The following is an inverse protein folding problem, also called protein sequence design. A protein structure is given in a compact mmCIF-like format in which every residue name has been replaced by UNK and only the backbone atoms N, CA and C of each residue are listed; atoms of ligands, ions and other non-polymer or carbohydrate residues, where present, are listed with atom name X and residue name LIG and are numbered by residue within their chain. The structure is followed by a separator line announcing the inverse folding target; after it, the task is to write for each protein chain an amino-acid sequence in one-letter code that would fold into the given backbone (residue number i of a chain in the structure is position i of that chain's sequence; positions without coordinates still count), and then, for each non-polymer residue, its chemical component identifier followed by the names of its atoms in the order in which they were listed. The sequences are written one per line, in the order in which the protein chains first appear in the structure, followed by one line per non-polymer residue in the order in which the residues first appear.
data_IF_528225283543
#
_entry.id   IF_528225283543
#
_cell.length_a   1.000
_cell.length_b   1.000
_cell.length_c   1.000
_cell.angle_alpha   90.00
_cell.angle_beta   90.00
_cell.angle_gamma   90.00
#
_symmetry.space_group_name_H-M   'P 1'
#
loop_
_entity.id
_entity.type
_entity.pdbx_description
1 polymer ?
#
# COMPACT_ATOMS: atom_id res chain seq x y z
N UNK A 1 -6.46 -23.09 6.31
CA UNK A 1 -5.73 -23.97 5.64
C UNK A 1 -5.32 -25.11 6.92
N UNK A 2 -4.52 -24.77 8.08
CA UNK A 2 -4.29 -25.41 8.97
C UNK A 2 -5.35 -26.83 9.79
N UNK A 3 -6.87 -26.30 9.76
CA UNK A 3 -7.50 -27.35 10.02
C UNK A 3 -7.76 -28.37 9.06
N UNK A 4 -7.54 -28.22 7.89
CA UNK A 4 -7.47 -29.40 7.00
C UNK A 4 -6.26 -30.57 6.76
N UNK A 5 -5.57 -30.18 7.60
CA UNK A 5 -3.81 -31.17 7.86
C UNK A 5 -3.23 -30.69 6.43
N UNK A 6 -1.85 -31.35 6.88
CA UNK A 6 -0.61 -30.97 6.22
C UNK A 6 -1.20 -32.26 4.62
N UNK A 7 -1.29 -33.40 5.24
CA UNK A 7 -1.79 -34.19 3.83
C UNK A 7 -3.17 -33.76 3.42
N UNK A 8 -4.07 -32.81 3.54
CA UNK A 8 -4.78 -32.73 3.05
C UNK A 8 -4.93 -31.53 2.13
N UNK A 9 -3.99 -30.62 2.38
CA UNK A 9 -3.25 -29.03 1.96
C UNK A 9 -4.72 -28.89 0.16
N UNK A 10 -4.30 -30.09 -0.47
CA UNK A 10 -5.13 -30.01 -1.62
C UNK A 10 -6.50 -30.13 -1.79
N UNK A 11 -6.68 -31.23 -0.55
CA UNK A 11 -8.57 -31.18 -0.84
C UNK A 11 -8.87 -30.20 -0.33
N UNK A 12 -8.81 -29.41 0.32
CA UNK A 12 -8.53 -28.00 1.21
C UNK A 12 -8.55 -26.93 0.07
N UNK A 13 -7.65 -26.86 -0.69
CA UNK A 13 -8.04 -25.83 -1.98
C UNK A 13 -8.65 -26.24 -2.62
N UNK A 14 -9.11 -27.80 -3.58
CA UNK A 14 -9.98 -28.12 -3.91
C UNK A 14 -11.88 -27.84 -3.40
N UNK A 15 -11.94 -28.10 -2.34
CA UNK A 15 -13.20 -27.73 -1.45
C UNK A 15 -13.22 -26.05 -1.52
N UNK A 16 -12.48 -24.98 -1.33
CA UNK A 16 -12.17 -24.04 -1.07
C UNK A 16 -13.12 -23.28 -2.63
N UNK A 17 -12.28 -23.89 -3.82
CA UNK A 17 -12.94 -23.17 -5.18
C UNK A 17 -13.69 -23.93 -5.89
N UNK A 18 -13.74 -25.31 -5.22
CA UNK A 18 -14.92 -26.06 -6.43
C UNK A 18 -16.69 -25.62 -4.91
N UNK A 19 -16.79 -25.01 -3.82
CA UNK A 19 -17.73 -25.35 -2.96
C UNK A 19 -18.35 -24.38 -2.13
N UNK A 20 -17.06 -23.81 -1.29
CA UNK A 20 -17.14 -22.78 -0.56
C UNK A 20 -17.22 -21.37 -1.49
N UNK A 21 -15.94 -21.40 -2.38
CA UNK A 21 -16.00 -19.78 -2.99
C UNK A 21 -16.16 -20.13 -5.04
N UNK A 22 -17.18 -20.76 -5.14
CA UNK A 22 -17.54 -21.48 -6.89
C UNK A 22 -16.75 -20.08 -7.44
N UNK A 23 -17.02 -19.10 -7.37
CA UNK A 23 -16.93 -18.19 -7.96
C UNK A 23 -16.61 -16.73 -7.72
N UNK A 24 -15.99 -15.79 -8.42
CA UNK A 24 -15.42 -14.75 -7.90
C UNK A 24 -14.02 -15.03 -7.64
N UNK A 25 -13.01 -13.85 -7.07
CA UNK A 25 -12.01 -13.98 -6.67
C UNK A 25 -11.74 -14.44 -4.89
N UNK A 26 -11.10 -15.52 -5.05
CA UNK A 26 -10.68 -16.05 -3.83
C UNK A 26 -9.13 -15.96 -3.69
N UNK A 27 -8.96 -15.47 -2.53
CA UNK A 27 -7.12 -15.59 -2.21
C UNK A 27 -6.86 -16.84 -1.04
N UNK A 28 -6.14 -17.53 -1.34
CA UNK A 28 -5.78 -18.74 0.06
C UNK A 28 -4.57 -18.50 0.05
N UNK A 29 -4.29 -18.46 1.39
CA UNK A 29 -2.67 -18.71 2.16
C UNK A 29 -1.97 -19.94 1.60
N UNK A 30 -1.18 -19.74 0.94
CA UNK A 30 -0.46 -21.06 -0.21
C UNK A 30 0.63 -21.71 0.46
N UNK A 31 1.46 -20.87 1.87
CA UNK A 31 2.85 -21.09 2.52
C UNK A 31 2.39 -21.63 3.88
N UNK A 32 1.49 -22.77 4.09
CA UNK A 32 0.99 -23.19 5.28
C UNK A 32 2.03 -24.15 5.32
N UNK A 33 2.74 -24.73 4.30
CA UNK A 33 3.63 -26.04 4.54
C UNK A 33 4.77 -25.84 3.61
N UNK A 34 4.55 -25.93 2.22
CA UNK A 34 5.73 -25.50 1.49
C UNK A 34 4.95 -24.77 -0.06
N UNK A 35 4.86 -23.90 -0.17
CA UNK A 35 4.75 -22.58 -1.05
C UNK A 35 4.92 -23.23 -2.25
N UNK A 36 6.47 -23.85 -2.54
CA UNK A 36 6.73 -24.54 -4.03
C UNK A 36 5.95 -25.55 -4.46
N UNK A 37 5.07 -26.05 -3.13
CA UNK A 37 4.44 -27.56 -3.71
C UNK A 37 3.39 -27.03 -4.24
N UNK A 38 2.54 -26.03 -3.42
CA UNK A 38 1.13 -25.37 -3.90
C UNK A 38 1.27 -24.64 -5.10
N UNK A 39 1.91 -24.13 -5.14
CA UNK A 39 2.49 -22.98 -6.56
C UNK A 39 2.67 -23.42 -7.69
N UNK A 40 2.96 -25.07 -7.55
CA UNK A 40 3.84 -25.91 -8.62
C UNK A 40 3.13 -27.21 -9.02
N UNK A 41 3.43 -28.14 -7.87
CA UNK A 41 2.31 -29.27 -7.98
C UNK A 41 1.37 -28.90 -7.93
N UNK A 42 0.18 -29.05 -6.51
CA UNK A 42 -0.95 -28.86 -6.38
C UNK A 42 -1.29 -27.90 -7.42
N UNK A 43 -1.19 -26.42 -8.10
CA UNK A 43 -1.47 -25.78 -9.30
C UNK A 43 -1.72 -26.70 -10.09
N UNK A 44 -0.59 -27.68 -10.76
CA UNK A 44 -0.73 -28.14 -12.09
C UNK A 44 -1.98 -29.30 -12.26
N UNK A 45 -2.11 -30.00 -10.92
CA UNK A 45 -3.16 -30.84 -10.26
C UNK A 45 -4.97 -30.45 -10.41
N UNK A 46 -4.56 -28.87 -10.21
CA UNK A 46 -6.17 -28.12 -9.68
C UNK A 46 -6.40 -27.57 -11.04
N UNK A 47 -5.02 -27.49 -12.55
CA UNK A 47 -5.71 -26.66 -13.39
C UNK A 47 -6.66 -26.56 -13.99
N UNK A 48 -7.14 -27.77 -14.38
CA UNK A 48 -8.49 -28.07 -14.45
C UNK A 48 -10.39 -27.29 -14.15
N UNK A 49 -9.68 -27.59 -12.80
CA UNK A 49 -10.90 -26.86 -11.90
C UNK A 49 -10.88 -25.41 -11.67
N UNK A 50 -9.47 -25.14 -11.96
CA UNK A 50 -8.99 -23.45 -11.56
C UNK A 50 -9.41 -22.97 -13.09
N UNK A 51 -9.54 -23.36 -14.02
CA UNK A 51 -9.58 -22.56 -15.44
C UNK A 51 -11.30 -22.99 -15.83
N UNK A 52 -11.56 -23.58 -14.48
CA UNK A 52 -13.22 -23.86 -15.24
C UNK A 52 -14.16 -22.33 -14.06
N UNK A 53 -13.57 -21.96 -13.11
CA UNK A 53 -13.63 -21.00 -12.16
C UNK A 53 -14.51 -19.75 -13.20
N UNK A 54 -15.96 -19.29 -12.74
CA UNK A 54 -16.30 -18.03 -13.17
C UNK A 54 -15.70 -17.01 -12.20
N UNK A 55 -14.14 -16.94 -12.16
CA UNK A 55 -13.74 -15.81 -11.54
C UNK A 55 -11.95 -16.31 -11.27
N UNK A 56 -11.44 -15.73 -10.26
CA UNK A 56 -10.21 -15.89 -10.28
C UNK A 56 -9.10 -16.52 -9.05
N UNK A 57 -8.66 -17.16 -8.94
CA UNK A 57 -7.92 -17.87 -7.26
C UNK A 57 -6.48 -17.14 -7.67
N UNK A 58 -6.01 -16.57 -6.61
CA UNK A 58 -5.32 -15.64 -6.03
C UNK A 58 -4.42 -16.32 -5.06
N UNK A 59 -2.89 -16.87 -5.33
CA UNK A 59 -2.32 -17.56 -4.97
C UNK A 59 -1.68 -16.63 -3.44
N UNK A 60 -1.30 -16.72 -2.13
CA UNK A 60 -0.82 -15.72 -1.44
C UNK A 60 0.36 -16.47 -0.77
N UNK A 61 1.40 -16.48 -0.72
CA UNK A 61 2.27 -16.63 0.19
C UNK A 61 2.72 -15.56 1.14
N UNK A 62 2.89 -15.67 2.11
CA UNK A 62 2.63 -14.72 3.18
C UNK A 62 4.00 -14.79 4.35
N UNK A 63 5.60 -15.36 3.51
CA UNK A 63 5.99 -15.73 4.85
C UNK A 63 7.81 -15.77 3.46
N UNK A 64 8.71 -15.59 3.83
CA UNK A 64 9.75 -15.31 3.48
C UNK A 64 10.38 -13.87 2.67
N UNK A 65 11.41 -13.78 1.79
CA UNK A 65 11.84 -12.96 1.00
C UNK A 65 10.56 -12.38 0.02
N UNK A 66 10.06 -11.61 0.37
CA UNK A 66 8.71 -11.45 -1.11
C UNK A 66 9.41 -10.98 -2.67
N UNK A 67 10.95 -10.28 -2.33
CA UNK A 67 11.24 -10.42 -4.11
C UNK A 67 11.66 -11.75 -4.65
N UNK A 68 12.62 -12.29 -3.98
CA UNK A 68 13.12 -14.10 -4.38
C UNK A 68 11.91 -14.54 -4.30
N UNK A 69 10.66 -14.47 -3.72
CA UNK A 69 9.31 -15.53 -3.74
C UNK A 69 8.87 -15.50 -5.01
N UNK A 70 8.92 -13.78 -5.39
CA UNK A 70 7.69 -13.66 -6.34
C UNK A 70 8.87 -13.59 -7.93
N UNK A 71 9.94 -12.98 -7.77
CA UNK A 71 10.58 -12.98 -8.91
C UNK A 71 11.73 -14.19 -9.25
N UNK A 72 11.62 -15.36 -8.12
CA UNK A 72 13.18 -16.08 -8.30
C UNK A 72 14.09 -15.52 -7.25
N UNK A 73 14.87 -16.93 -7.06
CA UNK A 73 16.03 -16.72 -5.84
C UNK A 73 17.09 -17.00 -6.74
N UNK A 74 18.04 -15.93 -7.26
CA UNK A 74 19.09 -16.59 -8.47
C UNK A 74 20.05 -17.52 -7.41
N UNK A 75 20.26 -17.73 -6.13
CA UNK A 75 21.14 -18.87 -5.30
C UNK A 75 20.48 -19.63 -5.09
N UNK A 76 19.44 -19.69 -6.07
CA UNK A 76 18.42 -21.60 -5.75
C UNK A 76 19.02 -22.20 -6.69
N UNK A 77 18.84 -23.66 -6.65
CA UNK A 77 19.26 -24.52 -7.46
C UNK A 77 18.51 -24.09 -8.90
N UNK A 78 19.49 -23.86 -10.20
CA UNK A 78 19.20 -23.84 -11.54
C UNK A 78 17.82 -24.76 -11.70
N UNK A 79 17.15 -23.85 -12.41
CA UNK A 79 15.88 -24.49 -12.62
C UNK A 79 14.71 -24.67 -12.17
N UNK A 80 14.97 -24.99 -10.19
CA UNK A 80 14.00 -25.32 -9.26
C UNK A 80 12.70 -23.94 -9.55
N UNK A 81 11.81 -24.51 -8.57
CA UNK A 81 10.63 -23.58 -8.81
C UNK A 81 10.73 -21.96 -7.58
N UNK A 82 11.70 -22.34 -6.72
CA UNK A 82 12.48 -21.11 -5.99
C UNK A 82 13.36 -20.15 -7.00
N UNK A 83 13.93 -20.42 -8.29
CA UNK A 83 15.01 -20.02 -8.80
C UNK A 83 14.15 -18.99 -9.98
N UNK A 84 13.07 -20.21 -10.57
CA UNK A 84 12.22 -19.21 -11.61
C UNK A 84 11.04 -18.30 -10.78
N UNK A 85 10.86 -18.09 -9.31
CA UNK A 85 9.88 -17.20 -8.44
C UNK A 85 8.27 -17.92 -9.09
N UNK A 86 7.83 -17.26 -8.03
CA UNK A 86 6.20 -17.58 -8.31
C UNK A 86 5.77 -17.26 -9.38
N UNK A 87 5.58 -16.29 -10.16
CA UNK A 87 4.89 -15.72 -11.42
C UNK A 87 5.27 -16.72 -12.23
N UNK A 88 6.59 -17.27 -12.63
CA UNK A 88 7.38 -17.80 -13.56
C UNK A 88 6.64 -19.18 -13.33
N UNK A 89 6.63 -19.78 -12.22
CA UNK A 89 6.03 -21.13 -12.04
C UNK A 89 4.85 -20.86 -12.91
N UNK A 90 3.66 -19.89 -12.22
CA UNK A 90 2.60 -20.38 -12.88
C UNK A 90 2.45 -19.95 -14.07
N UNK A 91 3.21 -19.33 -14.72
CA UNK A 91 3.23 -18.73 -15.87
C UNK A 91 3.27 -20.28 -17.28
N UNK A 92 4.67 -21.18 -16.73
CA UNK A 92 4.50 -22.35 -17.18
C UNK A 92 3.46 -24.06 -16.86
N UNK A 93 2.44 -23.35 -16.02
CA UNK A 93 1.30 -24.19 -16.02
C UNK A 93 0.26 -23.50 -16.68
N UNK A 94 -0.22 -22.55 -16.57
CA UNK A 94 -1.22 -21.84 -17.06
C UNK A 94 -1.49 -20.92 -17.73
N UNK A 95 -0.06 -20.34 -18.72
CA UNK A 95 0.03 -19.42 -19.37
C UNK A 95 -0.94 -18.25 -19.27
N UNK A 96 -0.91 -17.69 -20.29
CA UNK A 96 -1.75 -16.45 -20.42
C UNK A 96 -1.56 -15.54 -21.78
N UNK A 97 -1.67 -14.37 -21.48
CA UNK A 97 -1.24 -13.28 -22.44
C UNK A 97 -0.05 -12.78 -22.61
N UNK A 98 0.02 -11.87 -23.61
CA UNK A 98 1.20 -11.27 -24.02
C UNK A 98 0.61 -9.32 -24.11
N UNK A 99 1.27 -8.40 -23.91
CA UNK A 99 0.76 -7.06 -23.76
C UNK A 99 1.52 -6.32 -25.27
N UNK A 100 1.18 -5.47 -25.95
CA UNK A 100 1.84 -4.66 -26.47
C UNK A 100 2.70 -4.54 -26.31
N UNK A 101 3.14 -4.51 -25.06
CA UNK A 101 4.91 -3.92 -24.89
C UNK A 101 5.29 -5.19 -24.50
N UNK A 102 5.04 -6.29 -24.62
CA UNK A 102 5.76 -7.45 -24.32
C UNK A 102 6.04 -7.92 -23.14
N UNK A 103 5.12 -8.28 -21.89
CA UNK A 103 5.26 -8.20 -20.84
C UNK A 103 3.92 -9.03 -21.01
N UNK A 104 4.19 -10.44 -20.71
CA UNK A 104 3.43 -11.59 -19.78
C UNK A 104 2.58 -11.20 -18.69
N UNK A 105 1.29 -11.69 -19.10
CA UNK A 105 0.35 -11.83 -18.50
C UNK A 105 -0.70 -13.21 -18.08
N UNK A 106 -0.55 -13.69 -16.11
CA UNK A 106 -0.73 -14.79 -16.54
C UNK A 106 -2.39 -14.75 -17.06
N UNK A 107 -2.59 -15.83 -17.21
CA UNK A 107 -4.37 -16.54 -17.21
C UNK A 107 -5.32 -15.86 -16.57
N UNK A 108 -6.41 -15.13 -16.84
CA UNK A 108 -7.36 -14.37 -15.97
C UNK A 108 -8.10 -15.47 -14.89
N UNK A 109 -7.74 -16.45 -14.60
CA UNK A 109 -8.27 -17.45 -13.72
C UNK A 109 -7.27 -17.19 -12.46
N UNK A 110 -6.08 -17.11 -12.75
CA UNK A 110 -5.01 -17.11 -11.84
C UNK A 110 -4.15 -15.75 -11.46
N UNK A 111 -3.79 -15.46 -10.72
CA UNK A 111 -2.79 -14.24 -9.94
C UNK A 111 -2.04 -14.66 -8.72
N UNK A 112 -1.64 -13.72 -7.90
CA UNK A 112 -0.49 -13.89 -7.11
C UNK A 112 -1.14 -12.16 -6.18
N UNK A 113 -0.82 -12.70 -4.59
CA UNK A 113 -0.97 -11.18 -3.92
C UNK A 113 0.52 -11.73 -2.84
N UNK A 114 1.16 -11.05 -2.72
CA UNK A 114 1.96 -10.95 -1.35
C UNK A 114 1.62 -9.73 -0.46
N UNK A 115 1.59 -10.45 1.12
CA UNK A 115 0.92 -9.92 1.83
C UNK A 115 2.09 -9.44 3.35
N UNK A 116 3.46 -9.97 3.41
CA UNK A 116 4.07 -9.66 4.21
C UNK A 116 5.07 -8.45 4.35
N UNK A 117 4.86 -7.88 5.55
CA UNK A 117 6.24 -7.35 5.39
C UNK A 117 6.40 -6.30 4.09
N UNK A 118 5.82 -5.83 3.39
CA UNK A 118 5.77 -5.40 1.80
C UNK A 118 5.76 -3.36 2.05
N UNK A 119 7.25 -3.07 1.99
CA UNK A 119 7.36 -1.23 1.95
C UNK A 119 7.03 -0.88 0.62
N UNK A 120 7.62 0.58 0.28
CA UNK A 120 7.65 1.21 -0.82
C UNK A 120 9.26 0.38 -2.18
N UNK A 121 10.11 0.58 -1.35
CA UNK A 121 10.94 0.22 -1.37
C UNK A 121 10.92 -1.45 -1.98
N UNK A 122 10.40 -2.51 -1.35
CA UNK A 122 10.23 -3.72 -1.67
C UNK A 122 9.41 -3.66 -2.89
N UNK A 123 7.80 -2.90 -2.95
CA UNK A 123 7.01 -3.26 -3.81
C UNK A 123 7.99 -2.98 -5.44
N UNK A 124 8.85 -1.41 -5.21
CA UNK A 124 9.95 -1.11 -6.50
C UNK A 124 10.93 -2.11 -6.72
N UNK A 125 11.61 -2.89 -5.88
CA UNK A 125 12.10 -3.72 -5.59
C UNK A 125 11.62 -4.52 -6.99
N UNK A 126 10.48 -5.62 -6.32
CA UNK A 126 9.87 -6.91 -6.90
C UNK A 126 9.40 -6.38 -8.51
N UNK A 127 8.70 -5.10 -8.76
CA UNK A 127 8.08 -4.67 -9.87
C UNK A 127 9.56 -4.91 -11.19
N UNK A 128 10.79 -3.79 -10.44
CA UNK A 128 11.71 -3.95 -11.59
C UNK A 128 12.52 -5.75 -11.79
N UNK A 129 12.15 -6.13 -10.59
CA UNK A 129 12.49 -7.76 -10.81
C UNK A 129 11.33 -8.37 -11.83
N UNK A 130 9.88 -8.25 -11.52
CA UNK A 130 9.34 -8.78 -12.64
C UNK A 130 9.24 -8.30 -14.32
N UNK A 131 9.62 -6.90 -14.28
CA UNK A 131 9.91 -6.04 -15.64
C UNK A 131 11.37 -6.93 -16.12
N UNK A 132 12.58 -7.19 -15.80
CA UNK A 132 13.69 -7.49 -15.90
C UNK A 132 13.49 -9.14 -16.03
N UNK A 133 12.08 -9.84 -16.37
CA UNK A 133 11.84 -10.67 -16.34
C UNK A 133 11.11 -10.60 -17.66
N UNK A 134 10.57 -9.86 -17.96
CA UNK A 134 8.94 -9.55 -18.98
C UNK A 134 8.07 -10.41 -18.28
N UNK A 135 7.77 -9.83 -17.29
CA UNK A 135 6.56 -10.34 -16.62
C UNK A 135 5.62 -8.15 -16.40
N UNK A 136 4.50 -8.92 -16.70
CA UNK A 136 3.79 -7.40 -16.55
C UNK A 136 3.09 -7.65 -15.06
N UNK A 137 3.34 -6.14 -14.17
CA UNK A 137 3.00 -5.90 -12.93
C UNK A 137 1.42 -6.08 -12.35
N UNK A 138 0.39 -6.26 -13.31
CA UNK A 138 -0.80 -6.58 -12.81
C UNK A 138 -1.11 -7.93 -12.79
N UNK A 139 0.73 -8.66 -12.81
CA UNK A 139 0.23 -10.26 -12.04
C UNK A 139 0.17 -10.34 -10.24
N UNK A 140 0.28 -8.70 -9.52
CA UNK A 140 0.69 -9.55 -8.72
C UNK A 140 -0.15 -8.36 -7.73
N UNK A 141 -0.67 -8.77 -6.80
CA UNK A 141 -1.46 -7.53 -6.00
C UNK A 141 -0.46 -7.23 -4.41
N UNK A 142 -0.34 -6.43 -4.03
CA UNK A 142 0.84 -5.65 -2.63
C UNK A 142 -0.38 -6.01 -1.29
N UNK A 143 -0.45 -7.06 -0.73
CA UNK A 143 -1.03 -6.15 0.52
C UNK A 143 -0.58 -5.68 1.98
N UNK A 144 -0.49 -4.42 2.06
CA UNK A 144 0.39 -3.73 3.05
C UNK A 144 0.11 -3.53 4.13
N UNK A 145 0.69 -3.96 5.28
CA UNK A 145 0.57 -4.02 7.07
C UNK A 145 0.95 -2.68 7.91
N UNK A 146 1.37 -3.19 8.61
CA UNK A 146 1.99 -2.86 10.26
C UNK A 146 3.23 -1.95 9.83
N UNK A 147 3.72 -1.80 8.65
CA UNK A 147 5.33 -0.88 8.21
C UNK A 147 4.35 0.27 7.52
N UNK A 148 3.11 -0.04 7.11
CA UNK A 148 2.54 1.23 6.46
C UNK A 148 1.81 1.86 7.21
N UNK A 149 0.96 1.39 7.85
CA UNK A 149 -0.01 2.15 8.71
C UNK A 149 0.19 1.91 9.97
N UNK A 150 1.32 1.34 10.94
CA UNK A 150 1.53 1.45 12.17
C UNK A 150 3.11 2.01 12.68
N UNK A 151 4.17 1.66 11.67
CA UNK A 151 5.52 1.83 11.53
C UNK A 151 5.69 3.79 11.55
N UNK A 152 4.54 4.15 12.09
CA UNK A 152 5.08 6.30 12.21
C UNK A 152 4.99 6.12 13.42
N UNK A 153 5.61 7.32 14.00
CA UNK A 153 5.65 7.98 15.45
C UNK A 153 4.57 9.00 15.23
N UNK A 154 3.94 10.14 15.82
CA UNK A 154 3.73 11.44 15.85
C UNK A 154 4.81 12.13 15.37
N UNK A 155 6.30 11.96 15.82
CA UNK A 155 7.71 12.32 15.89
C UNK A 155 8.27 11.88 14.24
N UNK A 156 7.45 11.12 13.80
CA UNK A 156 7.80 10.58 12.35
C UNK A 156 7.79 11.91 10.96
N UNK A 157 6.83 12.90 11.21
CA UNK A 157 6.21 13.55 10.80
C UNK A 157 6.28 15.07 11.54
N UNK A 158 7.03 15.08 12.46
CA UNK A 158 7.13 16.45 13.32
C UNK A 158 5.73 16.98 14.28
N UNK A 159 4.87 16.14 14.21
CA UNK A 159 3.37 16.79 14.58
C UNK A 159 3.41 17.29 16.19
N UNK A 160 3.29 18.53 15.69
CA UNK A 160 3.02 19.32 17.44
C UNK A 160 1.64 20.55 16.90
N UNK A 161 1.80 20.73 18.24
CA UNK A 161 0.62 22.05 18.84
C UNK A 161 1.28 22.78 19.83
N UNK A 162 1.20 24.62 19.15
CA UNK A 162 1.92 25.04 20.13
C UNK A 162 0.68 26.16 19.95
N UNK A 163 0.88 27.21 20.92
CA UNK A 163 -0.06 28.75 21.22
C UNK A 163 0.72 29.73 20.53
N UNK A 164 0.69 30.17 19.48
CA UNK A 164 1.23 31.24 19.03
C UNK A 164 0.32 32.69 19.51
N UNK A 165 -0.31 33.03 19.65
CA UNK A 165 -0.92 34.31 20.33
C UNK A 165 -2.03 33.92 21.51
N UNK A 166 -2.65 34.76 22.08
CA UNK A 166 -3.72 35.05 23.09
C UNK A 166 -3.73 36.30 23.28
N UNK A 167 -5.29 36.66 24.47
CA UNK A 167 -5.87 38.18 24.34
C UNK A 167 -5.56 37.96 25.81
N UNK A 168 -5.78 39.13 26.57
CA UNK A 168 -5.47 39.64 27.65
C UNK A 168 -6.12 40.48 28.03
N UNK A 169 -6.96 41.07 28.93
CA UNK A 169 -7.86 42.24 29.10
C UNK A 169 -8.20 42.80 27.61
N UNK A 170 -8.98 42.11 26.28
CA UNK A 170 -9.11 42.49 25.20
C UNK A 170 -7.52 43.14 24.31
N UNK A 171 -6.22 42.85 24.94
CA UNK A 171 -4.94 43.12 24.35
C UNK A 171 -4.64 41.76 23.51
N UNK A 172 -4.59 41.42 22.26
CA UNK A 172 -3.96 40.97 21.74
C UNK A 172 -2.08 40.89 22.14
N UNK A 173 -1.72 39.22 22.72
CA UNK A 173 -0.18 39.42 22.56
C UNK A 173 0.33 38.29 22.16
N UNK A 174 1.34 38.46 20.95
CA UNK A 174 2.45 37.73 20.39
C UNK A 174 3.43 36.35 21.48
N UNK A 175 2.81 34.93 21.70
CA UNK A 175 3.81 34.38 22.11
C UNK A 175 4.88 33.40 21.31
N UNK A 176 5.55 32.57 21.69
CA UNK A 176 5.99 31.45 21.15
C UNK A 176 7.75 31.11 21.69
N UNK A 177 7.82 29.79 21.20
CA UNK A 177 8.65 29.15 22.55
C UNK A 177 9.97 29.01 21.21
N UNK A 178 11.24 28.91 21.92
CA UNK A 178 12.30 29.26 21.61
C UNK A 178 13.73 29.31 22.34
N UNK A 179 13.40 27.71 22.69
CA UNK A 179 14.42 26.81 23.61
C UNK A 179 16.10 26.75 23.20
N UNK A 180 16.74 27.80 24.01
CA UNK A 180 18.17 27.60 23.85
C UNK A 180 19.07 26.60 23.37
N UNK A 181 18.82 24.96 24.20
CA UNK A 181 19.42 24.02 24.00
C UNK A 181 18.36 22.97 22.75
N UNK A 182 18.39 23.60 22.31
CA UNK A 182 17.48 22.88 20.67
C UNK A 182 18.21 23.29 19.10
N UNK A 183 17.82 22.21 18.44
CA UNK A 183 18.78 22.34 17.33
C UNK A 183 18.07 23.09 16.01
N UNK A 184 16.73 24.08 16.87
CA UNK A 184 16.03 24.82 15.64
C UNK A 184 14.88 24.71 15.41
N UNK A 185 14.65 22.87 15.43
CA UNK A 185 13.42 22.35 15.37
C UNK A 185 11.95 22.07 16.05
N UNK A 186 12.30 22.78 17.25
CA UNK A 186 11.40 23.61 18.46
C UNK A 186 11.17 24.52 18.38
N UNK A 187 11.76 25.77 18.06
CA UNK A 187 11.35 27.03 17.33
C UNK A 187 9.79 27.13 16.90
N UNK A 188 8.46 27.74 17.71
CA UNK A 188 7.81 27.87 17.27
C UNK A 188 7.31 29.13 16.03
N UNK A 189 6.13 29.41 15.23
CA UNK A 189 6.25 30.45 15.13
C UNK A 189 5.31 31.52 16.00
N UNK A 190 4.93 32.24 15.37
CA UNK A 190 4.65 33.72 16.82
C UNK A 190 3.81 34.65 16.43
N UNK A 191 2.83 35.21 17.11
CA UNK A 191 1.10 35.71 16.80
C UNK A 191 0.24 34.83 15.56
N UNK A 192 -0.39 35.61 15.27
CA UNK A 192 -1.55 35.43 14.13
C UNK A 192 -0.93 34.73 13.33
N UNK A 193 -1.50 33.79 12.00
CA UNK A 193 -0.81 32.75 11.06
C UNK A 193 -1.84 33.15 10.16
N UNK A 194 -0.65 32.79 8.95
CA UNK A 194 -1.64 32.90 8.01
C UNK A 194 -0.48 31.65 6.65
N UNK A 195 -1.65 30.57 5.94
CA UNK A 195 -0.85 30.17 5.18
C UNK A 195 -1.65 30.68 3.84
N UNK A 196 -0.31 30.76 2.85
CA UNK A 196 0.10 31.07 1.66
C UNK A 196 -0.14 29.82 0.12
N UNK A 197 -0.36 29.85 -0.76
CA UNK A 197 -0.10 29.28 -1.71
C UNK A 197 0.64 30.42 -2.81
N UNK A 198 2.05 30.26 -3.14
CA UNK A 198 2.90 30.40 -3.93
C UNK A 198 3.24 29.56 -4.88
N UNK A 199 2.93 29.62 -5.96
CA UNK A 199 3.30 28.67 -7.13
C UNK A 199 3.50 27.35 -6.86
N UNK A 200 1.94 26.94 -6.33
CA UNK A 200 1.89 25.48 -5.91
C UNK A 200 2.65 25.29 -4.41
N UNK A 201 3.48 25.75 -3.64
CA UNK A 201 3.89 25.90 -2.34
C UNK A 201 3.02 26.87 -1.61
N UNK A 202 2.59 25.84 -0.40
CA UNK A 202 2.47 26.63 0.72
C UNK A 202 3.76 27.12 1.55
N UNK A 203 3.21 28.50 1.77
CA UNK A 203 4.50 28.87 2.78
C UNK A 203 3.43 29.43 4.10
N UNK A 204 4.38 29.24 5.22
CA UNK A 204 3.81 30.36 6.75
C UNK A 204 3.81 31.54 6.45
N UNK A 205 3.55 32.16 6.90
CA UNK A 205 3.56 33.64 7.49
C UNK A 205 3.39 33.93 8.69
N UNK A 206 3.80 34.50 9.70
CA UNK A 206 3.74 34.52 11.65
C UNK A 206 3.55 35.76 11.25
N UNK A 207 3.01 36.23 12.67
CA UNK A 207 3.50 37.66 13.21
C UNK A 207 2.13 38.61 12.17
N UNK A 208 1.22 37.94 12.19
CA UNK A 208 0.07 38.89 10.83
C UNK A 208 -0.84 39.55 11.84
N UNK A 209 -1.64 40.64 11.12
CA UNK A 209 -2.82 41.69 11.76
C UNK A 209 -4.01 40.51 11.56
N UNK A 210 -5.36 40.54 11.83
CA UNK A 210 -6.37 40.42 11.34
C UNK A 210 -6.29 39.76 9.99
N UNK A 211 -6.43 38.53 10.25
CA UNK A 211 -6.18 38.05 8.42
C UNK A 211 -7.89 37.40 7.90
N UNK A 212 -7.95 38.50 6.58
CA UNK A 212 -8.69 37.88 5.83
C UNK A 212 -9.35 36.13 5.29
N UNK A 213 -9.94 35.89 4.92
CA UNK A 213 -10.14 34.81 4.81
C UNK A 213 -10.02 34.09 3.59
N UNK A 214 -10.11 35.37 2.95
CA UNK A 214 -9.90 35.38 1.32
C UNK A 214 -8.13 35.44 0.80
N UNK A 215 -7.54 35.93 1.66
CA UNK A 215 -6.30 35.90 1.74
C UNK A 215 -5.21 34.68 2.19
N UNK A 216 -6.55 33.64 2.82
CA UNK A 216 -5.41 32.57 3.84
C UNK A 216 -5.93 31.76 2.46
N UNK A 217 -4.69 30.19 3.13
CA UNK A 217 -5.62 29.17 2.54
C UNK A 217 -5.90 28.11 3.34
N UNK A 218 -6.23 28.45 4.54
CA UNK A 218 -6.71 27.71 5.93
C UNK A 218 -8.09 28.52 5.83
N UNK A 219 -9.13 27.14 5.75
CA UNK A 219 -10.75 27.63 5.86
C UNK A 219 -10.94 27.17 7.13
N UNK A 220 -12.07 27.87 7.73
CA UNK A 220 -12.80 27.61 8.85
C UNK A 220 -13.64 26.06 9.04
N UNK A 221 -13.28 25.09 9.27
CA UNK A 221 -13.99 24.23 9.50
C UNK A 221 -14.64 23.96 10.40
N UNK A 222 -14.29 24.39 11.68
CA UNK A 222 -15.35 24.34 12.55
C UNK A 222 -15.35 25.61 13.28
N UNK A 223 -16.73 26.16 14.08
CA UNK A 223 -16.66 27.50 14.67
C UNK A 223 -17.70 27.22 15.69
N UNK A 224 -17.34 27.50 17.05
CA UNK A 224 -18.39 27.21 18.42
C UNK A 224 -19.40 26.20 18.03
N UNK A 225 -18.81 25.13 18.16
CA UNK A 225 -19.38 23.84 18.63
C UNK A 225 -19.75 22.89 17.24
N UNK A 226 -19.73 23.66 16.41
CA UNK A 226 -20.76 23.30 14.54
C UNK A 226 -19.26 22.96 13.70
N UNK A 227 -19.65 21.78 13.17
CA UNK A 227 -18.60 21.60 12.00
C UNK A 227 -19.36 22.46 10.87
N UNK A 228 -18.60 22.54 10.28
CA UNK A 228 -18.62 23.92 8.88
C UNK A 228 -18.33 23.37 7.65
N UNK A 229 -17.77 21.80 7.69
CA UNK A 229 -17.35 21.71 6.94
C UNK A 229 -17.16 19.78 6.59
N UNK A 230 -17.92 19.64 6.27
CA UNK A 230 -17.75 17.80 6.41
C UNK A 230 -18.13 16.95 5.52
N UNK A 231 -16.26 16.85 5.02
CA UNK A 231 -16.09 16.50 3.12
C UNK A 231 -16.45 14.60 3.19
N UNK A 232 -16.61 14.42 2.33
CA UNK A 232 -16.68 12.98 1.98
C UNK A 232 -15.21 12.59 1.24
N UNK A 233 -14.75 11.09 1.92
CA UNK A 233 -13.43 10.73 1.55
C UNK A 233 -13.39 11.07 -0.44
N UNK A 234 -14.63 10.69 -0.76
CA UNK A 234 -14.37 11.11 -2.01
C UNK A 234 -13.91 12.42 -2.63
N UNK A 235 -14.42 13.54 -1.90
CA UNK A 235 -14.12 15.08 -1.97
C UNK A 235 -12.61 15.56 -1.85
N UNK A 236 -12.25 14.50 -0.46
CA UNK A 236 -10.80 14.46 -0.29
C UNK A 236 -9.86 14.10 -1.10
N UNK A 237 -10.41 12.79 -1.65
CA UNK A 237 -9.47 12.20 -2.49
C UNK A 237 -9.27 13.34 -4.39
N UNK A 238 -10.19 13.42 -4.50
CA UNK A 238 -10.31 14.21 -5.69
C UNK A 238 -9.87 15.84 -5.13
N UNK A 239 -9.36 16.20 -3.82
CA UNK A 239 -8.31 17.35 -3.82
C UNK A 239 -6.76 16.52 -4.39
N UNK A 240 -6.14 15.53 -3.88
CA UNK A 240 -5.16 14.86 -4.18
C UNK A 240 -4.86 14.93 -5.92
N UNK A 241 -6.13 14.51 -6.82
CA UNK A 241 -6.16 14.41 -8.10
C UNK A 241 -6.30 15.39 -8.80
N UNK A 242 -6.52 16.36 -8.35
CA UNK A 242 -6.77 17.52 -9.11
C UNK A 242 -5.69 18.48 -9.09
N UNK A 243 -4.53 18.40 -8.32
CA UNK A 243 -3.27 18.98 -8.61
C UNK A 243 -2.78 18.99 -10.13
N UNK A 244 -2.81 20.25 -10.91
CA UNK A 244 -2.49 19.96 -11.96
C UNK A 244 -0.88 19.56 -12.49
N UNK A 245 -1.19 18.58 -14.02
CA UNK A 245 -0.03 18.88 -14.93
C UNK A 245 0.78 19.98 -15.10
#
# INVERSE_FOLDING_TARGET
MCMGTCEGEIETFRRLITRLYPAGIVSIVSDTWDFWQVNNGFAAELKPEILAREGKLVFRPDSGDPVRIICGDPDAPADSPAFKGAVECLWGIFGGTTTEKGFRVLDGHVGLIYGDSITLARAEAILAGLEAKGIASNNVVFGVGSYTYQYATRDTFGFAVKSTYGEINGGGREIYKDPKTDDGVKKSARGLLKVMNVDGVYCLADRQELIDADDCSMQKVFCDGKLLIDDSIAAVRARLTNKAA
#
